data_IF_212945862084
#
_entry.id   IF_212945862084
#
_cell.length_a   1.000
_cell.length_b   1.000
_cell.length_c   1.000
_cell.angle_alpha   90.00
_cell.angle_beta   90.00
_cell.angle_gamma   90.00
#
_symmetry.space_group_name_H-M   'P 1'
#
loop_
_entity.id
_entity.type
_entity.pdbx_description
1 polymer ?
#
# COMPACT_ATOMS: atom_id res chain seq x y z
N UNK A 1 -29.57 1.10 42.00
CA UNK A 1 -30.36 0.34 40.39
C UNK A 1 -30.54 1.31 39.44
N UNK A 2 -29.65 1.19 38.75
CA UNK A 2 -29.83 2.03 37.25
C UNK A 2 -30.28 0.87 36.38
N UNK A 3 -31.17 1.27 35.91
CA UNK A 3 -31.81 0.40 34.44
C UNK A 3 -30.69 0.65 33.29
N UNK A 4 -30.39 -0.24 32.86
CA UNK A 4 -29.16 -0.33 31.52
C UNK A 4 -30.43 -0.12 30.86
N UNK A 5 -30.47 1.04 29.49
CA UNK A 5 -31.17 1.19 28.85
C UNK A 5 -30.90 0.27 27.45
N UNK A 6 -31.15 -0.81 27.49
CA UNK A 6 -30.73 -2.27 26.00
C UNK A 6 -31.31 -1.02 24.48
N UNK A 7 -30.41 -0.43 23.83
CA UNK A 7 -30.56 -0.03 22.60
C UNK A 7 -31.16 -0.98 21.59
N UNK A 8 -31.93 -0.59 21.37
CA UNK A 8 -32.79 -1.98 20.33
C UNK A 8 -32.21 -1.92 18.66
N UNK A 9 -31.58 -2.82 18.43
CA UNK A 9 -31.07 -3.36 16.87
C UNK A 9 -31.59 -2.51 15.78
N UNK A 10 -30.50 -1.80 15.17
CA UNK A 10 -31.29 -1.24 14.16
C UNK A 10 -31.83 -1.55 12.96
N UNK A 11 -33.25 -1.39 12.33
CA UNK A 11 -34.41 -1.88 11.89
C UNK A 11 -33.28 -2.31 10.54
N UNK A 12 -33.53 -3.49 9.78
CA UNK A 12 -32.85 -4.03 8.72
C UNK A 12 -32.76 -3.11 7.41
N UNK A 13 -34.10 -2.05 7.13
CA UNK A 13 -33.87 -0.82 6.47
C UNK A 13 -33.02 -0.12 6.64
N UNK A 14 -32.57 0.27 7.92
CA UNK A 14 -31.89 1.55 8.31
C UNK A 14 -29.89 0.80 7.95
N UNK A 15 -30.05 -0.22 8.17
CA UNK A 15 -29.02 -1.09 8.08
C UNK A 15 -28.68 -1.02 6.72
N UNK A 16 -29.78 -1.26 5.53
CA UNK A 16 -29.07 -1.55 4.48
C UNK A 16 -29.39 -0.18 3.64
N UNK A 17 -29.96 0.84 4.47
CA UNK A 17 -29.78 1.99 3.82
C UNK A 17 -28.47 3.04 4.07
N UNK A 18 -27.65 2.86 5.20
CA UNK A 18 -26.41 2.86 5.82
C UNK A 18 -25.72 2.27 4.97
N UNK A 19 -25.59 0.87 4.73
CA UNK A 19 -24.61 0.14 3.70
C UNK A 19 -24.69 0.72 2.34
N UNK A 20 -26.02 0.70 1.85
CA UNK A 20 -26.17 1.62 0.51
C UNK A 20 -25.55 2.66 0.64
N UNK A 21 -25.51 3.58 1.41
CA UNK A 21 -24.86 5.12 1.52
C UNK A 21 -23.08 5.12 1.85
N UNK A 22 -23.00 4.14 2.31
CA UNK A 22 -20.71 4.09 2.86
C UNK A 22 -20.43 2.98 2.15
N UNK A 23 -20.96 2.12 1.26
CA UNK A 23 -19.63 1.06 0.48
C UNK A 23 -20.46 1.72 -1.00
N UNK A 24 -19.20 1.66 -1.59
CA UNK A 24 -19.55 2.02 -2.88
C UNK A 24 -18.99 0.95 -3.78
N UNK A 25 -20.26 0.51 -4.32
CA UNK A 25 -20.22 -1.35 -4.93
C UNK A 25 -20.05 -0.79 -6.18
N UNK A 26 -19.46 0.06 -6.73
CA UNK A 26 -19.20 0.26 -8.14
C UNK A 26 -17.36 0.70 -8.00
N UNK A 27 -16.66 0.44 -6.30
CA UNK A 27 -15.39 0.57 -6.11
C UNK A 27 -14.71 -0.77 -6.61
N UNK A 28 -15.90 -2.09 -7.02
CA UNK A 28 -14.53 -3.22 -7.46
C UNK A 28 -15.05 -3.21 -8.94
N UNK A 29 -15.98 -2.26 -9.51
CA UNK A 29 -16.10 -2.35 -11.70
C UNK A 29 -14.96 -1.87 -11.91
N UNK A 30 -14.06 -1.18 -10.88
CA UNK A 30 -12.43 -0.42 -11.11
C UNK A 30 -11.49 -2.15 -11.66
N UNK A 31 -11.53 -3.11 -10.65
CA UNK A 31 -10.64 -4.39 -10.43
C UNK A 31 -10.95 -4.89 -12.25
N UNK A 32 -12.33 -4.86 -12.45
CA UNK A 32 -12.66 -5.59 -13.86
C UNK A 32 -12.64 -4.88 -14.97
N UNK A 33 -12.08 -3.82 -14.62
CA UNK A 33 -11.54 -3.26 -16.12
C UNK A 33 -10.24 -3.87 -16.80
N UNK A 34 -10.54 -4.37 -17.68
CA UNK A 34 -9.00 -4.63 -18.31
C UNK A 34 -7.89 -4.22 -18.29
N UNK A 35 -6.68 -4.25 -18.45
CA UNK A 35 -5.50 -3.39 -18.55
C UNK A 35 -5.31 -2.53 -19.66
N UNK A 36 -5.97 -2.92 -21.00
CA UNK A 36 -5.68 -1.75 -21.97
C UNK A 36 -6.57 -0.48 -21.34
N UNK A 37 -7.56 -0.69 -21.05
CA UNK A 37 -8.43 0.27 -20.53
C UNK A 37 -7.87 1.56 -19.10
N UNK A 38 -6.66 0.62 -18.53
CA UNK A 38 -6.59 1.63 -17.35
C UNK A 38 -5.30 1.97 -18.01
N UNK A 39 -4.49 1.85 -19.34
CA UNK A 39 -3.90 2.45 -19.81
C UNK A 39 -3.69 3.39 -20.47
N UNK A 40 -4.72 3.63 -20.96
CA UNK A 40 -5.71 4.66 -21.45
C UNK A 40 -5.86 5.58 -20.46
N UNK A 41 -6.66 5.14 -19.21
CA UNK A 41 -6.97 6.21 -17.97
C UNK A 41 -5.33 6.96 -17.44
N UNK A 42 -4.44 5.91 -17.22
CA UNK A 42 -3.40 6.34 -17.04
C UNK A 42 -2.72 7.52 -17.53
N UNK A 43 -2.82 7.21 -19.20
CA UNK A 43 -2.74 8.73 -20.24
C UNK A 43 -3.23 9.82 -20.48
N UNK A 44 -4.66 9.78 -20.15
CA UNK A 44 -5.61 10.76 -19.76
C UNK A 44 -5.53 11.75 -18.64
N UNK A 45 -5.25 10.60 -17.19
CA UNK A 45 -5.04 11.45 -16.30
C UNK A 45 -2.80 12.00 -15.67
N UNK A 46 -2.27 11.80 -17.29
CA UNK A 46 -1.22 11.85 -17.30
C UNK A 46 -0.52 13.21 -16.33
N UNK A 47 -0.03 13.13 -15.79
CA UNK A 47 0.57 14.66 -15.10
C UNK A 47 1.37 15.60 -16.38
N UNK A 48 0.91 16.78 -16.13
CA UNK A 48 1.38 17.97 -16.84
C UNK A 48 3.22 17.69 -17.58
N UNK A 49 3.54 17.83 -15.84
CA UNK A 49 4.96 17.70 -15.07
C UNK A 49 4.90 16.71 -14.53
N UNK A 50 5.57 15.64 -14.72
CA UNK A 50 5.92 14.12 -13.46
C UNK A 50 7.42 15.04 -12.97
N UNK A 51 7.17 14.49 -11.72
CA UNK A 51 8.55 14.99 -11.26
C UNK A 51 9.26 14.21 -11.07
N UNK A 52 10.71 15.29 -11.46
CA UNK A 52 12.10 14.93 -11.46
C UNK A 52 12.67 13.19 -10.71
N UNK A 53 13.29 12.62 -11.39
CA UNK A 53 13.79 11.43 -10.44
C UNK A 53 14.18 12.18 -9.36
N UNK A 54 14.40 11.45 -7.82
CA UNK A 54 15.35 11.88 -7.08
C UNK A 54 16.61 11.53 -6.58
N UNK A 55 17.38 12.12 -5.91
CA UNK A 55 18.83 11.63 -6.00
C UNK A 55 19.40 11.60 -4.87
N UNK A 56 19.59 10.41 -4.67
CA UNK A 56 20.04 9.72 -3.29
C UNK A 56 21.73 10.62 -2.71
N UNK A 57 21.28 11.48 -1.42
CA UNK A 57 22.08 12.13 -1.08
C UNK A 57 22.68 11.64 -0.01
N UNK A 58 22.02 10.85 0.90
CA UNK A 58 22.36 9.78 2.37
C UNK A 58 21.88 8.52 2.16
N UNK A 59 22.87 7.68 2.33
CA UNK A 59 22.24 6.28 2.96
C UNK A 59 20.93 5.81 3.25
N UNK A 60 20.46 4.75 2.83
CA UNK A 60 19.21 4.52 3.49
C UNK A 60 19.64 3.84 4.95
N UNK A 61 18.80 4.35 5.94
CA UNK A 61 19.60 3.74 7.13
C UNK A 61 18.41 2.78 7.77
N UNK A 62 17.32 3.18 7.97
CA UNK A 62 16.40 2.40 8.42
C UNK A 62 15.11 1.93 7.53
N UNK A 63 14.98 0.29 7.18
CA UNK A 63 13.73 0.23 6.41
C UNK A 63 12.38 -0.55 7.75
N UNK A 64 11.15 0.47 8.16
CA UNK A 64 10.42 -0.43 8.95
C UNK A 64 9.48 -0.97 8.06
N UNK A 65 9.45 -2.19 7.80
CA UNK A 65 8.35 -2.81 7.10
C UNK A 65 7.25 -3.80 8.02
N UNK A 66 6.39 -3.12 8.99
CA UNK A 66 5.65 -3.44 9.31
C UNK A 66 4.39 -2.83 8.78
N UNK A 67 3.20 -4.04 8.68
CA UNK A 67 2.36 -3.14 8.04
C UNK A 67 1.48 -2.07 8.63
N UNK A 68 1.04 -1.61 7.49
CA UNK A 68 -0.12 -0.43 7.38
C UNK A 68 -0.82 -0.40 9.32
N UNK A 69 -1.44 0.53 9.91
CA UNK A 69 -2.14 0.78 11.10
C UNK A 69 -1.50 -0.45 12.19
N UNK A 70 0.35 -0.52 12.13
CA UNK A 70 1.14 -1.22 13.40
C UNK A 70 1.87 -0.09 14.34
N UNK A 71 1.49 1.37 14.32
CA UNK A 71 2.28 2.35 14.67
C UNK A 71 2.98 2.92 13.64
N UNK A 72 3.00 3.05 12.29
CA UNK A 72 3.91 3.46 11.44
C UNK A 72 4.17 5.07 11.37
N UNK A 73 3.20 5.63 11.57
CA UNK A 73 2.93 6.96 11.77
C UNK A 73 3.95 7.52 13.06
N UNK A 74 3.37 6.85 14.15
CA UNK A 74 3.82 6.90 15.91
C UNK A 74 5.60 6.84 15.56
N UNK A 75 6.45 5.85 14.44
CA UNK A 75 7.48 5.14 14.26
C UNK A 75 7.90 6.26 13.48
N UNK A 76 7.46 6.83 12.71
CA UNK A 76 7.76 8.19 11.66
C UNK A 76 8.42 9.24 12.32
N UNK A 77 7.35 9.39 13.46
CA UNK A 77 7.77 10.59 13.89
C UNK A 77 8.72 10.42 14.94
N UNK A 78 8.74 9.23 15.66
CA UNK A 78 9.61 9.09 16.87
C UNK A 78 11.55 9.06 15.67
N UNK A 79 11.53 8.45 14.38
CA UNK A 79 12.53 8.56 13.72
C UNK A 79 12.78 10.02 13.23
N UNK A 80 11.92 10.52 13.45
CA UNK A 80 12.52 11.99 13.00
C UNK A 80 13.07 13.00 14.01
N UNK A 81 12.15 12.28 15.50
CA UNK A 81 12.49 12.91 16.44
C UNK A 81 14.50 12.66 16.84
N UNK A 82 14.33 11.10 16.78
CA UNK A 82 15.94 10.87 16.97
C UNK A 82 16.83 11.55 15.56
N UNK A 83 16.36 12.24 14.82
CA UNK A 83 17.76 12.94 13.64
C UNK A 83 17.43 11.79 12.69
N UNK A 84 16.30 10.99 12.08
CA UNK A 84 16.16 10.68 10.97
C UNK A 84 15.32 11.19 9.72
N UNK A 85 16.29 12.21 9.46
CA UNK A 85 15.39 13.50 8.50
C UNK A 85 15.23 12.58 7.00
N UNK A 86 13.90 13.16 7.20
CA UNK A 86 12.93 12.97 5.36
C UNK A 86 12.71 11.18 5.93
N UNK A 87 12.12 10.77 6.93
CA UNK A 87 11.38 9.44 6.87
C UNK A 87 10.22 9.63 6.16
N UNK A 88 10.45 8.81 4.90
CA UNK A 88 9.47 8.65 4.08
C UNK A 88 8.02 7.60 4.83
N UNK A 89 6.51 8.09 4.43
CA UNK A 89 5.65 7.04 5.09
C UNK A 89 4.58 6.64 4.30
N UNK A 90 4.13 5.93 3.96
CA UNK A 90 2.69 5.90 2.89
C UNK A 90 1.95 7.19 2.54
N UNK A 91 1.62 7.74 3.96
CA UNK A 91 0.89 8.63 2.79
C UNK A 91 1.89 10.24 2.18
N UNK A 92 3.13 9.81 2.28
CA UNK A 92 3.92 10.78 1.42
C UNK A 92 3.19 10.43 0.20
N UNK A 93 3.85 9.27 -0.35
CA UNK A 93 2.89 8.62 -2.06
C UNK A 93 1.46 9.94 -2.59
N UNK A 94 0.80 10.16 -1.62
CA UNK A 94 -0.09 10.97 -1.86
C UNK A 94 0.03 12.68 -1.45
N UNK A 95 0.53 12.88 -0.25
CA UNK A 95 0.77 14.36 -0.10
C UNK A 95 1.91 15.12 -0.07
N UNK A 96 2.45 14.45 -0.92
CA UNK A 96 4.21 14.87 -1.43
C UNK A 96 4.03 15.89 -2.03
N UNK A 97 4.75 17.42 -1.79
CA UNK A 97 4.71 18.40 -2.75
C UNK A 97 4.70 18.04 -4.19
N UNK A 98 5.09 16.96 -4.54
CA UNK A 98 4.59 16.32 -6.17
C UNK A 98 4.31 15.29 -6.01
N UNK A 99 3.54 14.66 -7.08
CA UNK A 99 2.89 13.44 -7.14
C UNK A 99 4.04 12.55 -7.96
N UNK A 100 4.64 11.74 -6.97
CA UNK A 100 5.52 10.00 -6.96
C UNK A 100 4.37 9.34 -7.40
N UNK A 101 3.33 9.30 -7.35
CA UNK A 101 2.46 7.97 -7.45
C UNK A 101 2.34 7.20 -8.79
N UNK A 102 2.86 7.69 -9.97
CA UNK A 102 3.23 6.90 -11.27
C UNK A 102 4.49 6.47 -11.23
N UNK A 103 5.59 6.85 -10.63
CA UNK A 103 6.84 5.71 -10.01
C UNK A 103 6.24 4.72 -9.37
N UNK A 104 5.31 4.84 -8.05
CA UNK A 104 5.24 3.64 -7.40
C UNK A 104 4.24 2.84 -7.73
N UNK A 105 3.14 3.02 -8.94
CA UNK A 105 2.48 2.05 -9.87
C UNK A 105 3.90 1.44 -11.30
N UNK A 106 4.47 1.82 -11.57
CA UNK A 106 5.94 1.52 -12.39
C UNK A 106 6.12 0.74 -11.44
N UNK A 107 6.98 0.60 -10.77
CA UNK A 107 7.28 -0.50 -9.61
C UNK A 107 6.78 -1.08 -8.89
N UNK A 108 5.36 -1.00 -8.29
CA UNK A 108 4.14 -2.11 -8.43
C UNK A 108 3.87 -3.27 -9.19
N UNK A 109 4.07 -2.36 -10.56
CA UNK A 109 3.69 -3.23 -11.87
C UNK A 109 4.94 -4.29 -12.29
N UNK A 110 6.24 -3.44 -11.85
CA UNK A 110 7.11 -4.56 -11.86
C UNK A 110 6.91 -5.68 -11.07
N UNK A 111 6.89 -5.48 -10.16
CA UNK A 111 6.65 -6.86 -9.23
C UNK A 111 5.63 -7.72 -8.91
N UNK A 112 4.74 -6.82 -9.50
CA UNK A 112 3.24 -8.11 -9.61
C UNK A 112 3.49 -8.84 -11.08
N UNK A 113 4.23 -8.43 -12.32
CA UNK A 113 4.35 -9.19 -13.10
C UNK A 113 5.38 -10.19 -12.73
N UNK A 114 6.84 -10.25 -12.13
CA UNK A 114 7.66 -10.63 -11.75
C UNK A 114 7.10 -12.03 -10.82
N UNK A 115 6.28 -11.54 -10.25
CA UNK A 115 5.57 -12.51 -8.64
C UNK A 115 4.27 -13.38 -9.84
N UNK A 116 3.66 -13.20 -10.37
CA UNK A 116 2.67 -13.80 -11.53
C UNK A 116 3.30 -14.17 -12.49
N UNK A 117 4.01 -14.28 -13.06
CA UNK A 117 4.53 -15.15 -14.24
C UNK A 117 5.34 -16.61 -13.79
N UNK A 118 4.73 -17.49 -13.59
CA UNK A 118 5.41 -19.17 -13.60
C UNK A 118 5.67 -19.99 -14.94
N UNK A 119 5.56 -18.84 -16.02
CA UNK A 119 6.32 -18.96 -17.69
C UNK A 119 6.88 -17.96 -18.21
N UNK A 120 7.43 -17.58 -16.99
CA UNK A 120 8.80 -16.51 -17.51
C UNK A 120 9.88 -17.46 -17.08
N UNK A 121 10.35 -17.90 -18.88
CA UNK A 121 10.95 -19.29 -18.95
C UNK A 121 12.35 -19.17 -17.74
N UNK A 122 12.88 -20.70 -17.55
CA UNK A 122 13.90 -21.23 -16.49
C UNK A 122 14.93 -20.25 -17.43
N UNK A 123 16.19 -19.57 -17.56
CA UNK A 123 17.10 -19.12 -18.05
C UNK A 123 17.97 -20.33 -17.80
N UNK A 124 19.30 -20.78 -18.14
CA UNK A 124 19.91 -22.04 -17.80
C UNK A 124 20.42 -22.17 -16.50
N UNK A 125 20.28 -20.81 -16.03
CA UNK A 125 20.75 -21.16 -14.29
C UNK A 125 19.40 -21.38 -13.30
N UNK A 126 18.32 -21.57 -13.63
CA UNK A 126 16.96 -21.40 -12.52
C UNK A 126 16.38 -20.06 -11.91
N UNK A 127 17.37 -18.64 -12.70
CA UNK A 127 17.04 -17.62 -11.78
C UNK A 127 16.05 -16.85 -12.83
N UNK A 128 14.82 -16.56 -11.99
CA UNK A 128 13.52 -16.45 -12.74
C UNK A 128 14.15 -14.76 -12.71
N UNK A 129 13.66 -14.62 -14.53
CA UNK A 129 14.07 -13.10 -15.27
C UNK A 129 12.83 -12.34 -14.85
N UNK A 130 12.49 -12.31 -13.88
CA UNK A 130 11.86 -10.65 -13.47
C UNK A 130 12.65 -9.20 -13.50
N UNK A 131 12.45 -8.34 -13.81
CA UNK A 131 13.02 -7.35 -13.60
C UNK A 131 13.67 -6.76 -11.99
N UNK A 132 14.71 -6.76 -11.89
CA UNK A 132 15.16 -7.53 -10.36
C UNK A 132 15.14 -5.31 -10.31
N UNK A 133 14.26 -5.05 -8.98
CA UNK A 133 13.62 -3.97 -8.87
C UNK A 133 15.20 -3.49 -7.80
N UNK A 134 16.07 -2.56 -8.22
CA UNK A 134 17.38 -2.00 -7.34
C UNK A 134 17.15 -1.00 -6.60
N UNK A 135 18.33 -0.52 -6.14
CA UNK A 135 18.59 0.90 -5.20
C UNK A 135 18.24 1.81 -6.12
N UNK A 136 18.84 2.18 -7.06
CA UNK A 136 18.59 3.26 -8.62
C UNK A 136 17.27 3.41 -8.48
N UNK A 137 16.01 2.47 -8.69
CA UNK A 137 14.57 2.69 -9.28
C UNK A 137 14.12 3.07 -7.78
N UNK A 138 14.26 2.60 -6.46
CA UNK A 138 14.22 3.29 -5.24
C UNK A 138 14.44 4.70 -4.93
N UNK A 139 15.37 4.98 -5.17
CA UNK A 139 16.02 6.42 -5.05
C UNK A 139 15.26 7.32 -6.01
N UNK A 140 14.77 7.07 -7.00
CA UNK A 140 14.02 8.00 -8.14
C UNK A 140 12.77 8.56 -6.79
N UNK A 141 12.02 7.61 -6.34
CA UNK A 141 11.13 8.38 -5.38
C UNK A 141 11.67 8.25 -3.70
N UNK A 142 12.82 7.73 -3.40
CA UNK A 142 12.91 7.64 -2.29
C UNK A 142 14.65 8.41 -1.53
N UNK A 143 15.00 9.00 -2.80
CA UNK A 143 16.38 9.86 -2.47
C UNK A 143 16.59 10.49 -1.77
N UNK A 144 15.64 11.06 -1.39
CA UNK A 144 15.83 12.77 0.00
C UNK A 144 15.78 11.75 1.33
N UNK A 145 15.21 10.45 1.35
CA UNK A 145 14.43 9.81 2.59
C UNK A 145 16.13 9.37 3.08
N UNK A 146 15.73 8.68 4.21
CA UNK A 146 17.03 7.76 4.94
C UNK A 146 16.25 7.41 5.39
N UNK A 147 15.34 7.15 6.10
CA UNK A 147 14.05 6.11 6.73
C UNK A 147 12.91 5.75 5.64
N UNK A 148 12.18 4.76 5.87
CA UNK A 148 10.97 4.38 5.20
C UNK A 148 10.02 3.48 6.26
N UNK A 149 8.98 3.83 5.88
CA UNK A 149 7.80 3.22 7.04
C UNK A 149 6.54 2.68 6.45
N UNK A 150 5.95 2.29 6.99
CA UNK A 150 4.18 1.50 6.40
C UNK A 150 4.21 0.97 5.08
N UNK A 151 3.23 1.69 4.21
CA UNK A 151 2.83 0.54 2.96
C UNK A 151 4.06 0.58 1.88
N UNK A 152 4.70 1.94 1.53
CA UNK A 152 6.30 2.06 0.86
C UNK A 152 7.00 1.01 1.52
N UNK A 153 7.40 0.57 2.29
CA UNK A 153 8.97 -0.45 2.81
C UNK A 153 7.51 -1.81 2.90
N UNK A 154 6.71 -2.00 3.51
CA UNK A 154 5.72 -3.20 3.85
C UNK A 154 5.32 -3.98 2.49
N UNK A 155 5.24 -3.51 1.91
CA UNK A 155 4.67 -3.90 0.03
C UNK A 155 6.19 -4.47 -0.52
N UNK A 156 7.41 -3.46 -0.59
CA UNK A 156 8.54 -3.75 -1.13
C UNK A 156 9.78 -4.01 -0.32
N UNK A 157 9.14 -5.02 1.09
CA UNK A 157 10.29 -5.07 2.11
C UNK A 157 11.29 -6.10 1.57
N UNK A 158 11.07 -7.16 1.17
CA UNK A 158 11.93 -8.08 0.42
C UNK A 158 12.92 -7.39 -0.78
N UNK A 159 12.47 -6.41 -1.65
CA UNK A 159 13.07 -5.83 -2.58
C UNK A 159 13.78 -4.72 -1.85
N UNK A 160 13.59 -3.72 -0.94
CA UNK A 160 14.10 -2.96 0.09
C UNK A 160 15.24 -3.13 0.50
N UNK A 161 15.09 -4.31 1.11
CA UNK A 161 16.36 -5.21 2.32
C UNK A 161 17.16 -5.62 1.30
N UNK A 162 17.53 -6.35 -0.09
CA UNK A 162 18.31 -6.22 -0.71
C UNK A 162 18.93 -5.61 -1.44
N UNK A 163 17.78 -4.32 -1.76
CA UNK A 163 18.16 -3.20 -2.61
C UNK A 163 19.49 -2.30 -1.50
N UNK A 164 19.32 -2.13 0.02
CA UNK A 164 19.82 -1.59 0.87
C UNK A 164 20.33 -2.48 1.93
N UNK A 165 21.60 -3.24 1.62
CA UNK A 165 21.80 -4.63 2.60
C UNK A 165 22.19 -3.68 3.75
N UNK A 166 23.00 -2.70 4.08
CA UNK A 166 23.26 -1.66 5.06
C UNK A 166 22.33 -1.20 6.35
N UNK A 167 21.00 -1.15 5.39
CA UNK A 167 20.03 -0.43 5.90
C UNK A 167 19.72 -1.32 7.30
N UNK A 168 19.39 -0.60 8.96
CA UNK A 168 18.59 -1.53 9.97
C UNK A 168 17.11 -1.90 9.13
N UNK A 169 16.57 -3.13 9.91
CA UNK A 169 15.40 -3.37 9.21
C UNK A 169 14.74 -3.75 10.59
N UNK A 170 13.53 -2.68 10.77
CA UNK A 170 12.81 -2.70 11.41
C UNK A 170 11.29 -3.46 11.48
N UNK A 171 10.65 -4.53 12.11
CA UNK A 171 9.25 -4.99 11.97
C UNK A 171 8.35 -4.76 13.23
N UNK A 172 7.74 -3.84 12.65
CA UNK A 172 6.60 -3.35 14.23
C UNK A 172 5.35 -3.88 13.91
N UNK A 173 5.29 -4.45 14.98
CA UNK A 173 3.98 -5.36 14.69
C UNK A 173 2.78 -5.19 15.99
N UNK A 174 1.70 -5.27 15.73
CA UNK A 174 0.72 -5.20 16.30
C UNK A 174 0.16 -5.68 17.70
N UNK A 175 -0.14 -6.36 18.66
CA UNK A 175 -0.18 -7.16 19.84
C UNK A 175 -1.44 -7.81 19.36
N UNK A 176 -2.29 -7.04 19.29
CA UNK A 176 -4.17 -7.22 19.26
C UNK A 176 -4.46 -7.28 17.72
N UNK A 177 -4.30 -8.52 17.07
CA UNK A 177 -4.70 -8.56 15.37
C UNK A 177 -6.21 -8.35 15.72
N UNK A 178 -6.88 -7.97 16.53
CA UNK A 178 -8.42 -7.64 16.03
C UNK A 178 -8.56 -6.35 16.07
N UNK A 179 -8.14 -5.14 17.31
CA UNK A 179 -7.99 -4.52 17.00
C UNK A 179 -7.33 -3.96 15.60
N UNK A 180 -6.22 -4.61 15.62
CA UNK A 180 -5.43 -4.07 14.11
C UNK A 180 -6.58 -3.92 13.04
N UNK A 181 -7.21 -5.34 12.46
CA UNK A 181 -7.84 -5.48 11.81
C UNK A 181 -9.45 -4.64 11.58
N UNK A 182 -9.85 -3.84 12.95
CA UNK A 182 -10.60 -2.96 13.12
C UNK A 182 -10.12 -1.88 12.68
N UNK A 183 -8.78 -1.18 13.17
CA UNK A 183 -8.70 -0.27 12.66
C UNK A 183 -7.61 -0.31 11.31
N UNK A 184 -7.78 -1.28 10.19
CA UNK A 184 -7.45 -1.04 9.09
C UNK A 184 -9.17 -0.86 7.96
N UNK A 185 -10.09 -1.08 9.25
CA UNK A 185 -11.55 -1.20 8.60
C UNK A 185 -11.77 0.06 8.49
N UNK A 186 -11.46 0.66 9.77
CA UNK A 186 -12.40 1.74 9.78
C UNK A 186 -11.34 3.42 9.32
N UNK A 187 -10.25 3.22 8.47
CA UNK A 187 -9.27 3.90 8.02
C UNK A 187 -9.34 3.95 6.54
N UNK A 188 -8.33 2.37 6.47
CA UNK A 188 -7.97 2.24 4.70
C UNK A 188 -8.65 1.79 3.90
N UNK A 189 -9.54 0.70 4.59
CA UNK A 189 -11.00 0.13 3.86
C UNK A 189 -12.11 1.10 3.77
N UNK A 190 -12.55 1.97 4.93
CA UNK A 190 -13.63 2.96 4.43
C UNK A 190 -12.79 3.68 3.61
N UNK A 191 -11.87 4.89 3.53
CA UNK A 191 -11.22 5.90 3.12
C UNK A 191 -10.94 5.35 1.04
N UNK A 192 -11.32 4.23 1.16
CA UNK A 192 -10.63 3.54 -0.31
C UNK A 192 -11.81 3.35 -0.56
N UNK A 193 -12.97 2.71 0.23
CA UNK A 193 -14.24 2.29 -0.52
C UNK A 193 -15.49 3.83 -0.32
N UNK A 194 -14.81 4.87 -0.10
CA UNK A 194 -15.59 5.92 -0.08
C UNK A 194 -16.24 6.78 -1.44
N UNK A 195 -17.44 7.06 -1.15
CA UNK A 195 -18.47 7.43 -2.33
C UNK A 195 -17.24 8.84 -3.03
N UNK A 196 -16.98 9.71 -1.72
CA UNK A 196 -16.52 10.75 -2.00
C UNK A 196 -15.18 10.67 -2.75
N UNK A 197 -14.49 9.93 -2.09
CA UNK A 197 -12.76 9.78 -2.66
C UNK A 197 -12.48 8.88 -4.06
N UNK A 198 -13.65 7.95 -4.43
CA UNK A 198 -14.17 7.45 -5.71
C UNK A 198 -14.46 8.83 -6.55
N UNK A 199 -15.26 9.63 -6.62
CA UNK A 199 -15.72 10.85 -7.27
C UNK A 199 -14.80 11.62 -7.66
N UNK A 200 -13.67 11.71 -6.53
CA UNK A 200 -12.35 12.78 -6.72
C UNK A 200 -11.53 11.91 -7.33
N UNK A 201 -11.65 10.50 -7.58
CA UNK A 201 -10.50 10.00 -8.51
C UNK A 201 -10.95 10.31 -9.85
N UNK A 202 -12.38 10.59 -10.04
CA UNK A 202 -12.40 10.76 -11.86
C UNK A 202 -12.41 12.58 -11.93
N UNK A 203 -12.50 13.29 -11.25
CA UNK A 203 -12.08 14.78 -11.10
C UNK A 203 -10.92 15.42 -11.31
N UNK A 204 -10.05 14.86 -9.96
CA UNK A 204 -8.82 14.83 -9.94
C UNK A 204 -7.58 14.26 -10.21
N UNK A 205 -6.54 14.38 -11.11
CA UNK A 205 -5.44 13.47 -11.38
C UNK A 205 -4.75 13.10 -10.27
N UNK A 206 -4.84 13.87 -9.22
CA UNK A 206 -3.75 13.50 -7.99
C UNK A 206 -4.84 12.59 -7.26
N UNK A 207 -5.99 12.83 -7.45
CA UNK A 207 -6.91 11.43 -6.29
C UNK A 207 -6.70 11.12 -7.34
N UNK A 208 -6.96 10.56 -8.88
CA UNK A 208 -6.72 9.63 -9.68
C UNK A 208 -5.54 8.64 -9.12
N UNK A 209 -4.68 9.00 -9.21
CA UNK A 209 -2.77 8.61 -9.31
C UNK A 209 -2.73 7.80 -7.56
N UNK A 210 -3.44 8.84 -6.68
CA UNK A 210 -3.27 8.14 -5.26
C UNK A 210 -4.56 7.35 -5.17
N UNK A 211 -5.79 7.08 -5.69
CA UNK A 211 -6.55 6.01 -5.51
C UNK A 211 -6.14 4.87 -6.38
N UNK A 212 -5.68 4.98 -7.48
CA UNK A 212 -4.95 3.96 -8.24
C UNK A 212 -3.77 3.60 -7.89
N UNK A 213 -3.09 4.29 -7.35
CA UNK A 213 -1.73 3.28 -6.62
C UNK A 213 -2.02 2.26 -5.34
N UNK A 214 -3.37 2.64 -4.68
CA UNK A 214 -3.33 2.17 -3.20
C UNK A 214 -4.11 1.15 -4.25
N UNK A 215 -5.54 1.17 -4.62
CA UNK A 215 -6.38 0.48 -4.86
C UNK A 215 -5.71 -0.88 -5.73
N UNK A 216 -5.13 -0.65 -7.06
CA UNK A 216 -5.07 -1.66 -7.70
C UNK A 216 -3.30 -2.00 -7.59
N UNK A 217 -2.89 -1.54 -6.82
CA UNK A 217 -1.45 -2.29 -6.54
C UNK A 217 -0.80 -2.50 -5.38
N UNK A 218 -1.03 -1.25 -4.05
CA UNK A 218 -0.24 -1.60 -3.13
C UNK A 218 -1.07 -2.58 -2.35
N UNK A 219 -2.58 -2.58 -2.08
CA UNK A 219 -2.92 -3.17 -0.90
C UNK A 219 -3.73 -4.87 -1.92
N UNK A 220 -3.46 -4.80 -2.95
CA UNK A 220 -3.24 -5.92 -3.50
C UNK A 220 -2.11 -6.82 -3.83
N UNK A 221 -1.01 -6.22 -3.81
CA UNK A 221 0.22 -6.95 -3.40
C UNK A 221 0.30 -7.24 -1.76
N UNK A 222 -0.05 -6.45 -1.26
CA UNK A 222 0.19 -6.16 0.29
C UNK A 222 -0.46 -7.42 0.85
N UNK A 223 -1.67 -7.71 0.36
CA UNK A 223 -3.05 -8.60 1.42
C UNK A 223 -2.90 -9.70 0.70
N UNK A 224 -1.96 -9.78 -0.93
CA UNK A 224 -2.58 -10.75 -2.22
C UNK A 224 -4.02 -11.04 -2.52
N UNK A 225 -4.46 -9.61 -2.61
CA UNK A 225 -6.12 -9.72 -2.61
C UNK A 225 -6.64 -10.28 -4.07
N UNK A 226 -6.66 -11.49 -4.34
CA UNK A 226 -7.41 -11.58 -5.50
C UNK A 226 -8.95 -11.51 -6.15
N UNK A 227 -9.60 -11.72 -6.56
CA UNK A 227 -10.94 -11.30 -6.85
C UNK A 227 -11.54 -10.71 -5.61
N UNK A 228 -11.50 -11.21 -4.64
CA UNK A 228 -12.73 -10.86 -3.67
C UNK A 228 -12.49 -9.45 -2.91
N UNK A 229 -11.55 -8.85 -3.23
CA UNK A 229 -11.66 -7.36 -2.57
C UNK A 229 -10.61 -7.73 -1.61
N UNK A 230 -10.66 -5.93 -0.99
CA UNK A 230 -9.66 -6.00 -0.09
C UNK A 230 -10.47 -6.57 1.13
N UNK A 231 -10.92 -5.90 1.97
CA UNK A 231 -11.62 -6.58 3.07
C UNK A 231 -11.35 -8.16 3.01
N UNK A 232 -11.50 -8.86 2.56
CA UNK A 232 -11.67 -10.51 1.98
C UNK A 232 -10.14 -10.62 2.52
N UNK A 233 -9.70 -10.36 1.51
CA UNK A 233 -7.80 -10.65 1.93
C UNK A 233 -7.04 -9.88 2.97
N UNK A 234 -7.67 -8.92 3.70
CA UNK A 234 -7.34 -8.26 4.96
C UNK A 234 -7.96 -9.87 5.99
N UNK A 235 -8.71 -9.67 5.92
CA UNK A 235 -9.20 -10.97 6.97
C UNK A 235 -8.54 -12.39 6.93
N UNK A 236 -8.05 -12.75 5.51
CA UNK A 236 -7.45 -13.89 4.62
C UNK A 236 -6.13 -14.26 5.46
N UNK A 237 -5.62 -12.98 4.78
CA UNK A 237 -3.94 -13.01 4.48
C UNK A 237 -3.42 -12.21 6.25
N UNK A 238 -4.30 -11.28 6.57
CA UNK A 238 -3.85 -10.12 7.23
C UNK A 238 -2.88 -11.00 8.61
N UNK A 239 -3.90 -12.03 9.12
CA UNK A 239 -3.28 -13.12 10.19
C UNK A 239 -2.04 -14.03 10.44
N UNK A 240 -2.21 -14.16 8.84
CA UNK A 240 -0.78 -15.07 8.04
C UNK A 240 0.13 -14.33 7.74
N UNK A 241 0.05 -13.18 7.40
CA UNK A 241 1.30 -11.90 7.38
C UNK A 241 1.99 -11.62 9.01
N UNK A 242 1.55 -11.46 9.56
CA UNK A 242 1.67 -11.04 10.86
C UNK A 242 2.31 -11.97 11.95
N UNK A 243 1.59 -13.16 10.98
CA UNK A 243 2.27 -14.40 12.43
C UNK A 243 3.59 -14.83 11.99
N UNK A 244 3.95 -14.23 10.75
CA UNK A 244 5.84 -14.65 10.15
C UNK A 244 5.20 -15.84 9.32
N UNK A 245 3.70 -15.95 8.95
CA UNK A 245 4.20 -16.96 7.55
C UNK A 245 4.33 -16.48 6.31
N UNK A 246 4.74 -15.96 6.37
CA UNK A 246 4.42 -14.86 5.19
C UNK A 246 5.95 -14.80 4.53
N UNK A 247 6.65 -15.24 3.51
CA UNK A 247 7.84 -14.75 2.73
C UNK A 247 8.75 -13.61 3.27
N UNK A 248 8.38 -12.92 4.16
CA UNK A 248 9.22 -11.36 4.69
C UNK A 248 10.22 -12.58 5.54
N UNK A 249 10.09 -13.47 6.16
CA UNK A 249 10.88 -14.10 7.56
C UNK A 249 11.86 -15.26 7.05
N UNK A 250 11.76 -15.49 5.48
CA UNK A 250 12.98 -16.45 4.90
C UNK A 250 14.07 -15.75 4.42
N UNK A 251 14.10 -14.51 4.87
CA UNK A 251 15.55 -13.84 4.44
C UNK A 251 15.88 -13.09 5.95
N UNK A 252 15.69 -12.96 6.92
CA UNK A 252 16.64 -12.70 8.09
C UNK A 252 17.26 -14.15 8.93
#
# INVERSE_FOLDING_TARGET
MALSRKSSPPSPVKTLLTTLTTLNPLSHLHILLSSPIWTFLENLYALPSPPPPRKRTQPMQVLCVGLPRTGTESLQQALIHLGYEHTYHGWDIVYDEKCYAPGWVKLARRKWYSSNNPSGGEGPEGKRKGAVITAADFDELLGHSVAVTDAAASVFAAEMVAAYPEAKVVLNMRRDLDAWEKSLDGTLVHANESWGFWVASWLSRECFWAWHVYERFLWPLLFRAGDGGMKRAIRGNARWIQRGECVFLHFV
#
